data_IF_868511614276
#
_entry.id   IF_868511614276
#
_cell.length_a   1.000
_cell.length_b   1.000
_cell.length_c   1.000
_cell.angle_alpha   90.00
_cell.angle_beta   90.00
_cell.angle_gamma   90.00
#
_symmetry.space_group_name_H-M   'P 1'
#
loop_
_entity.id
_entity.type
_entity.pdbx_description
1 polymer ?
#
# COMPACT_ATOMS: atom_id res chain seq x y z
N UNK A 1 26.88 0.01 14.50
CA UNK A 1 27.84 1.27 14.55
C UNK A 1 28.11 1.88 13.48
N UNK A 2 28.13 3.70 14.06
CA UNK A 2 28.60 4.16 12.73
C UNK A 2 29.87 3.75 11.80
N UNK A 3 29.48 4.10 9.82
CA UNK A 3 30.53 3.53 9.43
C UNK A 3 31.82 4.48 9.35
N UNK A 4 33.02 3.77 9.31
CA UNK A 4 34.28 4.39 10.00
C UNK A 4 34.31 5.96 9.16
N UNK A 5 33.40 6.37 8.28
CA UNK A 5 33.33 8.09 8.08
C UNK A 5 32.38 8.54 8.43
N UNK A 6 31.74 8.23 9.86
CA UNK A 6 29.95 8.91 10.15
C UNK A 6 30.48 8.88 11.82
N UNK A 7 30.63 10.56 11.85
CA UNK A 7 31.00 10.50 13.50
C UNK A 7 29.60 10.84 13.88
N UNK A 8 28.98 9.83 15.01
CA UNK A 8 27.53 9.68 15.21
C UNK A 8 28.42 10.85 17.04
N UNK A 9 26.91 11.93 17.11
CA UNK A 9 27.44 12.35 18.88
C UNK A 9 26.75 11.34 19.47
N UNK A 10 27.18 11.45 21.06
CA UNK A 10 27.29 10.56 22.04
C UNK A 10 25.48 10.17 21.74
N UNK A 11 24.50 11.26 21.37
CA UNK A 11 23.06 10.55 21.79
C UNK A 11 22.57 9.80 20.79
N UNK A 12 23.51 10.22 19.63
CA UNK A 12 23.54 9.48 18.16
C UNK A 12 23.61 8.29 18.04
N UNK A 13 24.88 7.71 18.89
CA UNK A 13 25.17 6.06 19.54
C UNK A 13 24.44 5.85 20.45
N UNK A 14 23.91 6.32 21.27
CA UNK A 14 22.86 6.08 22.34
C UNK A 14 21.69 5.85 21.80
N UNK A 15 20.94 6.52 20.79
CA UNK A 15 19.63 5.93 20.18
C UNK A 15 20.27 5.24 19.17
N UNK A 16 21.28 4.79 18.87
CA UNK A 16 21.39 3.23 17.61
C UNK A 16 21.53 1.87 18.47
N UNK A 17 22.44 2.66 19.58
CA UNK A 17 23.21 1.23 19.89
C UNK A 17 22.57 0.61 21.43
N UNK A 18 22.11 2.05 21.99
CA UNK A 18 21.57 2.00 23.81
C UNK A 18 20.64 1.14 23.35
N UNK A 19 20.54 0.16 24.80
CA UNK A 19 19.41 -0.57 24.75
C UNK A 19 18.60 0.03 26.57
N UNK A 20 17.69 0.43 25.77
CA UNK A 20 17.03 1.12 27.15
C UNK A 20 16.24 0.10 27.74
N UNK A 21 15.71 0.13 29.02
CA UNK A 21 15.08 -0.66 30.15
C UNK A 21 13.36 -1.17 29.27
N UNK A 22 13.01 -0.67 28.11
CA UNK A 22 12.59 -0.85 27.94
C UNK A 22 11.98 -1.51 26.32
N UNK A 23 13.30 -1.95 26.14
CA UNK A 23 13.61 -2.96 24.68
C UNK A 23 12.66 -2.47 23.77
N UNK A 24 13.28 -1.25 23.11
CA UNK A 24 12.23 -0.31 22.18
C UNK A 24 12.63 -0.57 20.93
N UNK A 25 13.10 -1.81 20.19
CA UNK A 25 13.43 -1.51 18.97
C UNK A 25 12.36 -1.74 17.78
N UNK A 26 12.30 -0.38 17.23
CA UNK A 26 11.47 0.06 16.04
C UNK A 26 11.74 -1.12 14.94
N UNK A 27 10.71 -1.91 14.40
CA UNK A 27 11.01 -2.81 13.51
C UNK A 27 11.61 -1.85 11.87
N UNK A 28 12.52 -2.63 11.18
CA UNK A 28 13.41 -1.91 10.29
C UNK A 28 12.18 -1.86 8.91
N UNK A 29 12.15 -1.01 8.08
CA UNK A 29 11.63 -0.65 7.19
C UNK A 29 11.30 -2.19 6.23
N UNK A 30 12.52 -3.03 5.62
CA UNK A 30 12.41 -3.91 5.48
C UNK A 30 12.63 -5.16 6.42
N UNK A 31 11.71 -5.07 7.44
CA UNK A 31 10.99 -5.93 8.27
C UNK A 31 9.53 -5.92 7.76
N UNK A 32 9.10 -4.27 7.60
CA UNK A 32 7.52 -4.07 7.39
C UNK A 32 7.25 -4.77 6.15
N UNK A 33 8.27 -4.22 5.05
CA UNK A 33 7.65 -4.89 3.91
C UNK A 33 7.76 -6.45 3.33
N UNK A 34 8.87 -6.90 4.64
CA UNK A 34 8.48 -8.51 4.32
C UNK A 34 7.57 -9.18 4.92
N UNK A 35 6.72 -8.57 6.14
CA UNK A 35 5.60 -9.00 6.55
C UNK A 35 4.78 -9.81 5.53
N UNK A 36 4.34 -9.36 4.84
CA UNK A 36 3.59 -10.16 3.39
C UNK A 36 3.71 -11.99 3.06
N UNK A 37 5.17 -11.61 3.08
CA UNK A 37 5.79 -12.65 2.78
C UNK A 37 6.24 -13.60 3.95
N UNK A 38 6.58 -13.30 5.12
CA UNK A 38 6.35 -13.57 6.93
C UNK A 38 4.78 -14.53 6.85
N UNK A 39 3.56 -13.72 6.20
CA UNK A 39 2.35 -14.23 6.06
C UNK A 39 2.16 -15.16 5.82
N UNK A 40 2.78 -15.33 4.72
CA UNK A 40 3.06 -16.18 3.94
C UNK A 40 3.76 -17.94 4.40
N UNK A 41 4.76 -17.56 5.06
CA UNK A 41 5.47 -18.88 5.28
C UNK A 41 4.31 -19.26 6.75
N UNK A 42 4.05 -18.32 7.09
CA UNK A 42 2.76 -18.90 8.27
C UNK A 42 1.93 -20.62 7.93
N UNK A 43 1.59 -20.36 6.39
CA UNK A 43 0.88 -21.68 5.47
C UNK A 43 1.42 -22.88 5.61
N UNK A 44 2.76 -23.19 6.12
CA UNK A 44 3.43 -24.23 5.96
C UNK A 44 2.92 -24.92 7.32
N UNK A 45 2.77 -26.12 6.96
CA UNK A 45 2.40 -27.05 7.85
C UNK A 45 3.76 -27.43 9.18
N UNK A 46 3.39 -27.69 10.86
CA UNK A 46 4.29 -27.61 11.09
C UNK A 46 5.65 -28.18 11.20
N UNK A 47 5.37 -29.51 10.21
CA UNK A 47 6.53 -30.58 9.95
C UNK A 47 7.64 -29.61 9.43
N UNK A 48 6.86 -29.10 8.35
CA UNK A 48 7.80 -28.13 7.14
C UNK A 48 8.29 -26.82 7.98
N UNK A 49 7.78 -26.15 8.88
CA UNK A 49 8.02 -24.85 9.58
C UNK A 49 9.29 -25.74 10.58
N UNK A 50 9.14 -27.26 10.98
CA UNK A 50 10.55 -27.00 11.66
C UNK A 50 11.79 -27.36 10.89
N UNK A 51 11.60 -28.32 9.89
CA UNK A 51 12.86 -28.23 9.11
C UNK A 51 13.18 -26.52 8.16
N UNK A 52 12.65 -25.69 8.25
CA UNK A 52 12.47 -24.49 7.76
C UNK A 52 13.69 -23.48 8.84
N UNK A 53 13.11 -24.08 10.17
CA UNK A 53 14.02 -23.30 11.46
C UNK A 53 15.37 -23.65 11.81
N UNK A 54 15.07 -25.13 11.19
CA UNK A 54 16.44 -25.59 11.40
C UNK A 54 17.43 -25.23 9.77
N UNK A 55 17.36 -25.18 8.80
CA UNK A 55 17.83 -24.34 7.60
C UNK A 55 17.91 -22.83 8.20
N UNK A 56 17.33 -22.21 8.63
CA UNK A 56 17.26 -20.80 9.11
C UNK A 56 18.50 -20.62 10.02
N UNK A 57 18.21 -21.58 11.26
CA UNK A 57 19.39 -21.44 12.49
C UNK A 57 20.69 -22.16 11.94
N UNK A 58 20.53 -22.70 10.75
CA UNK A 58 22.12 -22.92 10.09
C UNK A 58 22.97 -21.21 9.27
N UNK A 59 22.12 -21.25 8.81
CA UNK A 59 22.22 -19.81 7.62
C UNK A 59 22.64 -18.47 8.60
N UNK A 60 21.73 -18.58 10.17
CA UNK A 60 22.45 -17.67 11.03
C UNK A 60 23.83 -17.73 11.56
N UNK A 61 23.84 -19.27 11.97
CA UNK A 61 25.07 -19.69 12.22
C UNK A 61 26.37 -19.35 11.32
N UNK A 62 26.24 -19.66 10.30
CA UNK A 62 27.18 -19.12 8.87
C UNK A 62 27.40 -17.81 8.98
N UNK A 63 25.95 -16.53 9.23
CA UNK A 63 25.93 -15.61 9.36
C UNK A 63 26.86 -15.01 10.27
N UNK A 64 26.70 -15.40 12.07
CA UNK A 64 27.60 -15.23 12.90
C UNK A 64 29.52 -15.67 12.53
N UNK A 65 29.61 -16.29 12.31
CA UNK A 65 31.05 -16.48 12.07
C UNK A 65 31.63 -15.81 10.63
N UNK A 66 30.60 -15.39 9.74
CA UNK A 66 31.23 -14.85 8.69
C UNK A 66 31.55 -13.05 9.05
N UNK A 67 30.42 -12.58 10.23
CA UNK A 67 30.09 -11.00 10.66
C UNK A 67 31.52 -10.68 11.29
N UNK A 68 32.21 -9.43 11.25
CA UNK A 68 32.73 -9.11 12.37
C UNK A 68 32.81 -8.85 13.47
N UNK A 69 30.99 -8.39 13.98
CA UNK A 69 30.10 -7.35 14.92
C UNK A 69 28.67 -8.26 14.02
N UNK A 70 28.11 -9.55 14.38
CA UNK A 70 26.85 -9.93 14.26
C UNK A 70 26.01 -8.53 14.52
N UNK A 71 25.74 -7.77 13.66
CA UNK A 71 24.99 -6.61 13.60
C UNK A 71 23.17 -7.50 13.28
N UNK A 72 22.60 -8.57 14.03
CA UNK A 72 21.51 -9.24 13.86
C UNK A 72 20.24 -8.08 14.14
N UNK A 73 19.92 -7.49 13.55
CA UNK A 73 18.52 -6.61 14.08
C UNK A 73 17.50 -7.62 14.65
N UNK A 74 16.79 -7.58 15.47
CA UNK A 74 15.73 -7.72 16.31
C UNK A 74 14.83 -7.19 16.37
N UNK A 75 13.02 -7.73 16.35
CA UNK A 75 12.00 -6.97 16.96
C UNK A 75 12.22 -6.97 18.54
N UNK A 76 10.97 -6.10 18.75
CA UNK A 76 11.33 -5.87 20.16
C UNK A 76 9.94 -6.88 20.47
N UNK A 77 10.32 -6.99 21.62
CA UNK A 77 9.25 -7.81 22.31
C UNK A 77 7.68 -7.75 22.33
N UNK A 78 6.87 -6.23 21.84
CA UNK A 78 6.13 -5.94 21.51
C UNK A 78 5.59 -6.68 20.39
N UNK A 79 5.97 -7.32 19.57
CA UNK A 79 5.65 -8.01 18.12
C UNK A 79 6.18 -9.25 18.70
N UNK A 80 5.37 -10.68 17.81
CA UNK A 80 5.02 -11.68 18.62
C UNK A 80 6.40 -11.98 17.70
N UNK A 81 6.98 -13.21 17.83
CA UNK A 81 8.29 -13.98 17.59
C UNK A 81 7.49 -14.55 16.14
N UNK A 82 8.41 -14.98 15.04
CA UNK A 82 7.72 -15.50 14.20
C UNK A 82 7.79 -17.42 14.08
N UNK A 83 7.49 -18.21 13.89
CA UNK A 83 8.11 -19.89 14.10
C UNK A 83 9.28 -19.85 13.64
N UNK A 84 9.70 -19.69 12.07
CA UNK A 84 10.81 -19.81 11.78
C UNK A 84 11.88 -18.88 11.83
N UNK A 85 12.23 -17.58 12.06
CA UNK A 85 12.83 -16.62 12.54
C UNK A 85 13.07 -15.94 13.60
N UNK A 86 12.28 -16.24 14.54
CA UNK A 86 12.12 -16.52 15.69
C UNK A 86 12.14 -14.50 15.88
N UNK A 87 12.44 -13.66 16.90
CA UNK A 87 13.00 -12.62 16.79
C UNK A 87 13.53 -11.89 15.82
N UNK A 88 14.62 -12.36 14.73
CA UNK A 88 15.14 -11.84 13.64
C UNK A 88 14.08 -10.33 12.96
N UNK A 89 14.58 -9.76 12.68
CA UNK A 89 14.53 -9.02 11.70
C UNK A 89 14.32 -9.31 10.51
N UNK A 90 13.37 -8.81 9.47
CA UNK A 90 13.04 -9.22 8.26
C UNK A 90 13.95 -8.90 7.04
N UNK A 91 15.15 -7.87 7.33
CA UNK A 91 15.88 -7.23 6.78
C UNK A 91 16.71 -8.84 5.97
N UNK A 92 17.03 -9.25 6.94
CA UNK A 92 17.83 -10.63 6.90
C UNK A 92 17.54 -11.93 5.72
N UNK A 93 15.63 -11.45 5.49
CA UNK A 93 15.20 -11.98 3.70
C UNK A 93 15.91 -11.47 2.83
N UNK A 94 16.35 -10.32 2.73
CA UNK A 94 17.16 -9.69 1.54
C UNK A 94 18.56 -9.69 1.29
N UNK A 95 18.82 -10.29 0.24
CA UNK A 95 19.99 -10.55 -0.02
C UNK A 95 20.89 -9.21 -0.05
N UNK A 96 20.70 -8.09 -0.54
CA UNK A 96 21.09 -6.83 -0.58
C UNK A 96 21.21 -6.13 0.91
N UNK A 97 20.82 -6.80 1.96
CA UNK A 97 21.06 -6.29 3.12
C UNK A 97 22.14 -7.30 3.82
N UNK A 98 22.74 -8.05 3.02
CA UNK A 98 23.73 -9.13 3.63
C UNK A 98 25.24 -8.38 4.00
N UNK A 99 25.36 -7.07 3.22
CA UNK A 99 26.37 -6.49 3.50
C UNK A 99 26.77 -5.63 4.88
N UNK A 100 25.28 -5.16 5.10
CA UNK A 100 24.70 -4.49 6.55
C UNK A 100 25.43 -5.31 7.56
N UNK A 101 24.81 -6.50 7.47
CA UNK A 101 24.59 -7.65 8.60
C UNK A 101 26.01 -7.85 8.71
N UNK A 102 26.74 -8.13 7.84
CA UNK A 102 28.55 -8.32 8.25
C UNK A 102 29.10 -7.62 8.73
N UNK A 103 28.60 -6.15 8.91
CA UNK A 103 29.64 -4.89 8.58
C UNK A 103 31.30 -5.14 8.54
N UNK A 104 31.35 -5.16 7.36
CA UNK A 104 32.30 -5.02 7.18
C UNK A 104 33.08 -4.21 6.39
N UNK A 105 34.34 -3.46 6.67
CA UNK A 105 35.08 -2.05 6.04
C UNK A 105 34.94 -2.45 4.71
N UNK A 106 34.72 -1.58 3.97
CA UNK A 106 34.92 -0.70 2.51
C UNK A 106 36.22 -1.55 2.18
N UNK A 107 37.19 -1.31 2.77
CA UNK A 107 38.87 -1.85 2.78
C UNK A 107 38.89 -3.06 3.11
N UNK A 108 38.15 -4.02 3.50
CA UNK A 108 38.11 -5.25 3.74
C UNK A 108 38.70 -6.32 2.44
N UNK A 109 39.53 -6.59 2.30
CA UNK A 109 40.02 -7.51 0.49
C UNK A 109 38.79 -8.90 0.38
N UNK A 110 38.56 -9.97 2.04
CA UNK A 110 37.63 -10.68 1.69
C UNK A 110 36.14 -10.48 1.71
N UNK A 111 35.70 -9.22 2.13
CA UNK A 111 34.42 -8.79 1.32
C UNK A 111 33.62 -9.73 0.53
N UNK A 112 34.01 -9.75 -0.62
CA UNK A 112 33.65 -10.08 -1.49
C UNK A 112 33.37 -11.87 -1.78
N UNK A 113 34.63 -12.59 -0.79
CA UNK A 113 34.07 -13.69 -0.41
C UNK A 113 32.99 -14.39 0.40
N UNK A 114 33.28 -13.68 1.61
CA UNK A 114 32.22 -13.61 2.99
C UNK A 114 30.47 -13.29 1.91
N UNK A 115 30.69 -12.19 1.51
CA UNK A 115 29.27 -12.45 0.67
C UNK A 115 28.57 -12.91 0.11
N UNK A 116 30.05 -13.45 -0.84
CA UNK A 116 29.24 -15.11 -1.65
C UNK A 116 29.18 -16.12 -0.58
N UNK A 117 29.62 -16.48 0.20
CA UNK A 117 29.23 -17.35 1.45
C UNK A 117 27.88 -16.90 2.11
N UNK A 118 28.02 -15.41 2.40
CA UNK A 118 26.70 -15.37 3.36
C UNK A 118 24.81 -15.69 1.90
N UNK A 119 25.72 -15.58 0.86
CA UNK A 119 24.91 -15.54 0.18
C UNK A 119 24.64 -16.97 -0.47
N UNK A 120 25.27 -17.90 -0.62
CA UNK A 120 24.95 -19.26 -0.54
C UNK A 120 24.19 -19.65 0.93
N UNK A 121 24.88 -19.37 1.82
CA UNK A 121 23.72 -20.20 3.08
C UNK A 121 22.23 -19.46 3.07
N UNK A 122 22.06 -18.08 2.31
CA UNK A 122 20.63 -17.87 2.41
C UNK A 122 20.04 -18.26 1.13
N UNK A 123 20.96 -18.82 0.03
CA UNK A 123 19.97 -19.53 -1.16
C UNK A 123 19.70 -20.88 -0.42
N UNK A 124 20.79 -21.40 0.36
CA UNK A 124 19.95 -23.38 1.04
C UNK A 124 18.91 -22.58 2.02
N UNK A 125 18.39 -21.88 2.67
CA UNK A 125 17.35 -21.80 3.34
C UNK A 125 16.08 -21.21 2.53
N UNK A 126 16.39 -20.43 1.34
CA UNK A 126 15.68 -20.40 0.35
C UNK A 126 15.10 -21.69 -0.42
N UNK A 127 16.40 -22.48 -0.89
CA UNK A 127 15.87 -23.89 -1.54
C UNK A 127 14.71 -24.61 -0.68
N UNK A 128 15.69 -25.00 0.84
CA UNK A 128 14.23 -25.65 1.68
C UNK A 128 12.97 -24.72 1.93
N UNK A 129 12.67 -23.90 1.68
CA UNK A 129 11.19 -23.15 1.56
C UNK A 129 10.59 -23.01 0.10
N UNK A 130 11.43 -22.91 -0.94
CA UNK A 130 10.60 -23.79 -2.08
C UNK A 130 9.87 -24.72 -2.28
N UNK A 131 11.09 -25.73 -1.50
CA UNK A 131 10.40 -27.25 -1.52
C UNK A 131 9.12 -27.35 -0.54
N UNK A 132 9.08 -26.96 0.84
CA UNK A 132 7.62 -26.45 1.46
C UNK A 132 6.57 -26.32 0.74
N UNK A 133 6.78 -24.63 0.03
CA UNK A 133 6.01 -23.85 -1.08
C UNK A 133 5.55 -25.14 -1.55
N UNK A 134 6.16 -25.91 -2.55
CA UNK A 134 5.50 -26.91 -3.85
C UNK A 134 5.11 -28.07 -3.08
N UNK A 135 5.44 -28.34 -1.63
CA UNK A 135 4.90 -29.81 -1.26
C UNK A 135 3.47 -29.04 -1.01
N UNK A 136 2.86 -27.66 -0.28
CA UNK A 136 1.81 -27.06 -0.25
C UNK A 136 0.90 -26.43 -1.30
N UNK A 137 1.22 -26.73 -2.72
CA UNK A 137 1.15 -26.56 -3.95
C UNK A 137 1.09 -24.76 -4.05
N UNK A 138 2.09 -24.18 -3.48
CA UNK A 138 2.23 -22.63 -3.63
C UNK A 138 3.36 -22.40 -4.47
N UNK A 139 3.04 -21.54 -5.37
CA UNK A 139 4.36 -20.84 -5.83
C UNK A 139 5.58 -20.47 -5.51
N UNK A 140 6.78 -20.45 -5.75
CA UNK A 140 8.04 -19.98 -5.18
C UNK A 140 8.07 -18.52 -5.37
N UNK A 141 7.91 -17.68 -4.43
CA UNK A 141 8.07 -16.55 -4.04
C UNK A 141 9.22 -15.81 -3.37
N UNK A 142 9.08 -14.25 -2.96
CA UNK A 142 10.46 -13.89 -2.29
C UNK A 142 9.78 -12.49 -1.90
N UNK A 143 10.40 -12.17 -0.67
CA UNK A 143 9.98 -10.70 0.13
C UNK A 143 9.70 -9.58 -0.74
N UNK A 144 8.57 -8.99 -0.46
CA UNK A 144 8.71 -7.64 -1.30
C UNK A 144 9.27 -6.36 -0.80
N UNK A 145 9.86 -5.85 -1.43
CA UNK A 145 10.53 -4.15 -1.19
C UNK A 145 10.42 -3.36 -1.22
N UNK A 146 8.70 -3.45 -0.59
CA UNK A 146 8.38 -1.87 -0.89
C UNK A 146 6.83 -2.04 0.53
N UNK A 147 7.23 -1.02 1.60
CA UNK A 147 5.99 -1.00 2.38
C UNK A 147 5.74 0.35 2.22
N UNK A 148 4.47 0.82 3.41
CA UNK A 148 3.81 2.21 3.46
C UNK A 148 4.26 3.28 4.54
N UNK A 149 4.25 4.36 4.36
CA UNK A 149 4.13 5.15 5.48
C UNK A 149 2.73 5.97 5.33
N UNK A 150 1.99 5.77 6.64
CA UNK A 150 1.03 6.15 6.62
C UNK A 150 0.88 7.71 6.98
N UNK A 151 0.21 8.79 6.83
CA UNK A 151 -0.08 9.63 7.71
C UNK A 151 -1.52 9.82 7.96
N UNK A 152 -2.35 10.56 8.56
CA UNK A 152 -3.50 10.35 8.94
C UNK A 152 -3.47 12.20 9.82
N UNK A 153 -4.37 12.73 9.20
CA UNK A 153 -4.66 14.34 10.28
C UNK A 153 -6.11 14.80 10.02
N UNK A 154 -6.44 15.14 11.23
CA UNK A 154 -8.09 15.70 11.25
C UNK A 154 -8.39 16.69 10.55
N UNK A 155 -9.63 16.76 9.57
CA UNK A 155 -10.23 17.90 9.18
C UNK A 155 -10.63 18.63 9.53
N UNK A 156 -10.02 20.25 9.91
CA UNK A 156 -10.89 21.17 10.23
C UNK A 156 -11.15 21.42 11.61
N UNK A 157 -9.94 20.45 12.38
CA UNK A 157 -9.66 20.96 13.66
C UNK A 157 -9.94 22.06 14.59
N UNK A 158 -9.35 22.80 13.76
CA UNK A 158 -9.36 24.21 14.58
C UNK A 158 -11.01 24.71 14.88
N UNK A 159 -11.56 24.91 13.53
CA UNK A 159 -13.28 25.52 13.35
C UNK A 159 -14.12 24.73 14.27
N UNK A 160 -13.65 23.24 14.40
CA UNK A 160 -14.33 22.56 15.42
C UNK A 160 -14.03 22.64 16.57
N UNK A 161 -12.98 22.70 17.09
CA UNK A 161 -12.37 23.03 18.51
C UNK A 161 -13.11 25.00 18.98
N UNK A 162 -13.16 25.75 17.93
CA UNK A 162 -13.30 27.35 18.38
C UNK A 162 -14.55 26.75 18.58
N UNK A 163 -15.32 26.32 17.52
CA UNK A 163 -16.70 26.01 17.81
C UNK A 163 -17.24 25.84 18.62
N UNK A 164 -16.85 24.39 19.69
CA UNK A 164 -16.93 24.53 20.79
C UNK A 164 -16.07 24.99 22.17
N UNK A 165 -15.77 25.95 21.79
CA UNK A 165 -15.48 26.79 23.23
C UNK A 165 -16.61 28.16 22.90
N UNK A 166 -17.19 28.42 22.38
CA UNK A 166 -18.35 29.05 22.34
C UNK A 166 -19.52 28.60 23.28
N UNK A 167 -19.30 27.27 23.80
CA UNK A 167 -20.69 26.48 24.41
C UNK A 167 -19.90 26.25 25.89
N UNK A 168 -18.57 26.33 26.26
CA UNK A 168 -17.83 26.57 27.26
C UNK A 168 -16.89 24.94 27.35
N UNK A 169 -16.06 25.24 28.44
CA UNK A 169 -14.98 24.73 28.44
C UNK A 169 -15.35 22.88 28.59
N UNK A 170 -16.83 22.65 29.44
CA UNK A 170 -16.37 20.95 29.32
C UNK A 170 -16.91 20.50 28.41
N UNK A 171 -17.49 21.06 26.43
CA UNK A 171 -17.24 21.09 25.23
C UNK A 171 -15.61 20.45 25.11
N UNK A 172 -15.46 21.67 25.37
CA UNK A 172 -14.18 21.15 24.98
C UNK A 172 -13.18 19.83 25.52
N UNK A 173 -13.72 19.92 26.79
CA UNK A 173 -12.91 18.86 27.48
C UNK A 173 -13.63 17.68 27.17
N UNK A 174 -14.55 17.34 26.55
CA UNK A 174 -15.57 16.04 26.07
C UNK A 174 -14.51 15.74 24.84
N UNK A 175 -14.42 16.67 23.98
CA UNK A 175 -13.53 16.42 22.46
C UNK A 175 -11.93 16.17 22.61
N UNK A 176 -11.68 16.45 23.67
CA UNK A 176 -10.20 16.06 24.32
C UNK A 176 -10.36 14.69 24.67
N UNK A 177 -11.20 14.42 25.30
CA UNK A 177 -11.62 12.52 25.93
C UNK A 177 -12.03 12.33 24.34
N UNK A 178 -12.68 12.30 23.73
CA UNK A 178 -13.17 11.77 22.68
C UNK A 178 -11.78 11.34 20.98
N UNK A 179 -10.25 12.29 21.70
CA UNK A 179 -9.57 12.29 20.80
C UNK A 179 -8.43 11.20 21.44
N UNK A 180 -8.13 11.38 22.34
CA UNK A 180 -7.47 10.83 23.61
C UNK A 180 -8.00 9.21 23.54
N UNK A 181 -9.73 8.54 23.55
CA UNK A 181 -10.08 7.66 23.07
C UNK A 181 -9.46 7.02 22.11
N UNK A 182 -9.41 7.95 21.07
CA UNK A 182 -9.16 7.52 19.71
C UNK A 182 -7.51 7.38 19.51
N UNK A 183 -7.03 8.07 19.88
CA UNK A 183 -5.35 7.95 19.92
C UNK A 183 -5.15 6.65 20.60
N UNK A 184 -5.70 6.28 21.37
CA UNK A 184 -5.03 4.82 22.49
C UNK A 184 -5.72 4.12 21.81
N UNK A 185 -6.59 3.75 20.91
CA UNK A 185 -7.17 2.64 20.34
C UNK A 185 -6.51 2.68 18.66
N UNK A 186 -6.01 3.47 18.23
CA UNK A 186 -4.49 3.32 16.96
C UNK A 186 -3.61 2.54 17.01
N UNK A 187 -2.75 2.35 18.29
CA UNK A 187 -2.08 1.11 18.81
C UNK A 187 -2.59 -0.16 18.59
N UNK A 188 -3.82 -0.62 19.06
CA UNK A 188 -4.28 -1.63 18.89
C UNK A 188 -4.75 -1.91 17.25
N UNK A 189 -5.15 -0.72 16.42
CA UNK A 189 -5.42 -0.95 15.41
C UNK A 189 -4.26 -1.12 14.65
N UNK A 190 -3.55 -0.26 14.45
CA UNK A 190 -1.99 -0.06 13.62
C UNK A 190 -1.47 -1.52 13.66
N UNK A 191 -0.76 -1.87 15.02
CA UNK A 191 -0.08 -2.84 15.50
C UNK A 191 -0.38 -4.58 15.24
N UNK A 192 -1.45 -4.19 16.24
CA UNK A 192 -2.29 -5.97 16.24
C UNK A 192 -3.14 -6.02 15.23
N UNK A 193 -4.02 -5.68 15.16
CA UNK A 193 -5.01 -5.69 13.87
C UNK A 193 -4.12 -5.55 12.44
N UNK A 194 -3.24 -4.96 12.43
CA UNK A 194 -3.05 -4.35 11.14
C UNK A 194 -1.50 -4.64 10.47
N UNK A 195 -0.52 -5.18 11.69
CA UNK A 195 0.70 -5.94 11.65
C UNK A 195 1.87 -5.09 11.63
N UNK A 196 1.24 -3.34 11.59
CA UNK A 196 2.13 -2.20 11.60
C UNK A 196 3.05 -2.24 12.55
N UNK A 197 3.45 -0.31 12.60
CA UNK A 197 3.90 -0.21 13.53
C UNK A 197 4.20 1.46 14.07
N UNK A 198 3.53 1.51 14.82
CA UNK A 198 2.95 3.38 15.18
C UNK A 198 4.22 3.90 15.17
N UNK A 199 4.72 4.69 15.07
CA UNK A 199 5.43 5.96 15.03
C UNK A 199 4.85 6.79 16.39
N UNK A 200 3.87 7.68 16.22
CA UNK A 200 2.98 8.70 16.85
C UNK A 200 1.30 8.62 16.79
N UNK A 201 0.55 9.11 18.02
CA UNK A 201 -0.54 9.22 17.25
C UNK A 201 -0.92 10.23 18.50
N UNK A 202 -0.91 11.64 18.09
CA UNK A 202 -1.21 12.74 18.95
C UNK A 202 -3.15 12.94 19.04
N UNK A 203 -3.60 12.53 18.86
CA UNK A 203 -5.37 12.43 18.84
C UNK A 203 -6.11 13.01 17.79
N UNK A 204 -5.28 13.61 16.70
CA UNK A 204 -6.09 13.74 15.42
C UNK A 204 -5.00 13.28 13.89
N UNK A 205 -3.93 13.39 14.75
CA UNK A 205 -2.57 12.81 13.94
C UNK A 205 -2.31 11.60 13.74
N UNK A 206 -1.70 10.89 13.06
CA UNK A 206 -1.11 9.72 13.21
C UNK A 206 0.10 10.02 11.82
N UNK A 207 0.92 8.80 12.42
CA UNK A 207 1.95 8.45 11.41
C UNK A 207 2.51 6.78 12.27
N UNK A 208 2.57 5.94 11.31
CA UNK A 208 2.17 4.62 11.06
C UNK A 208 3.43 4.00 9.91
N UNK A 209 3.93 2.80 10.08
CA UNK A 209 4.81 2.13 9.06
C UNK A 209 3.71 0.87 9.00
N UNK A 210 3.67 0.81 7.51
CA UNK A 210 2.40 -0.49 7.56
C UNK A 210 2.67 -1.46 6.31
N UNK A 211 2.34 -2.89 6.14
CA UNK A 211 2.86 -3.39 5.13
C UNK A 211 1.82 -3.31 4.21
N UNK A 212 1.84 -3.22 3.02
CA UNK A 212 1.33 -3.01 1.85
C UNK A 212 0.01 -3.99 1.65
N UNK A 213 -0.11 -5.46 2.18
CA UNK A 213 -1.37 -6.02 2.28
C UNK A 213 -2.47 -5.44 3.14
N UNK A 214 -2.32 -4.74 4.26
CA UNK A 214 -3.08 -4.65 5.39
C UNK A 214 -3.32 -2.87 5.48
N UNK A 215 -2.53 -2.29 4.96
CA UNK A 215 -2.46 -0.74 5.07
C UNK A 215 -3.92 -0.20 4.48
N UNK A 216 -4.47 -0.12 3.32
CA UNK A 216 -5.94 0.15 2.65
C UNK A 216 -6.80 -0.32 3.76
N UNK A 217 -7.00 -1.17 4.25
CA UNK A 217 -7.91 -1.86 5.65
C UNK A 217 -7.74 -0.94 6.89
N UNK A 218 -6.55 -0.44 7.07
CA UNK A 218 -6.28 0.42 8.09
C UNK A 218 -6.43 1.61 8.14
N UNK A 219 -6.20 2.44 7.01
CA UNK A 219 -6.72 3.70 6.95
C UNK A 219 -8.01 3.69 6.57
N UNK A 220 -9.00 2.93 6.23
CA UNK A 220 -10.54 3.02 6.58
C UNK A 220 -10.90 2.42 7.85
N UNK A 221 -9.94 1.93 8.65
CA UNK A 221 -10.35 1.39 10.07
C UNK A 221 -10.43 2.69 10.59
N UNK A 222 -9.27 3.21 11.16
CA UNK A 222 -8.56 4.52 11.43
C UNK A 222 -9.99 5.91 10.79
N UNK A 223 -10.25 5.61 9.81
CA UNK A 223 -11.25 7.00 9.63
C UNK A 223 -12.54 6.43 9.99
N UNK A 224 -13.10 5.35 10.17
CA UNK A 224 -13.84 5.07 10.97
C UNK A 224 -14.32 5.02 11.72
N UNK A 225 -12.70 4.76 12.61
CA UNK A 225 -13.02 4.59 14.22
C UNK A 225 -12.90 6.39 14.72
N UNK A 226 -11.86 7.02 14.31
CA UNK A 226 -12.06 8.81 14.07
C UNK A 226 -13.21 9.24 13.93
N UNK A 227 -14.14 9.17 12.84
CA UNK A 227 -15.82 9.11 12.54
C UNK A 227 -16.44 8.97 13.93
N UNK A 228 -16.41 7.73 14.31
CA UNK A 228 -17.40 7.72 15.60
C UNK A 228 -16.96 7.46 16.80
N UNK A 229 -15.97 8.03 17.28
CA UNK A 229 -14.96 8.82 18.41
C UNK A 229 -15.78 10.33 18.26
N UNK A 230 -15.91 10.67 17.10
CA UNK A 230 -16.24 12.48 17.14
C UNK A 230 -18.15 12.67 16.49
N UNK A 231 -18.54 11.65 15.84
CA UNK A 231 -19.81 11.76 15.57
C UNK A 231 -20.61 12.13 16.86
N UNK A 232 -21.07 11.62 17.70
CA UNK A 232 -21.69 11.99 18.88
C UNK A 232 -21.52 13.51 19.43
N UNK A 233 -20.60 14.31 19.51
CA UNK A 233 -20.15 15.19 19.37
C UNK A 233 -21.07 16.32 18.64
N UNK A 234 -20.46 15.91 17.46
CA UNK A 234 -20.64 16.62 16.03
C UNK A 234 -22.38 17.02 16.07
N UNK A 235 -22.80 16.03 16.39
CA UNK A 235 -24.51 15.63 16.57
C UNK A 235 -25.10 16.64 17.42
N UNK A 236 -24.38 16.25 18.82
CA UNK A 236 -25.16 17.33 19.65
C UNK A 236 -24.82 18.98 19.36
N UNK A 237 -23.81 19.35 18.48
CA UNK A 237 -23.60 20.80 17.79
C UNK A 237 -24.23 21.24 17.00
N UNK A 238 -25.39 20.24 15.97
CA UNK A 238 -25.81 20.48 15.22
C UNK A 238 -24.72 21.01 13.74
N UNK A 239 -23.66 20.09 13.94
CA UNK A 239 -22.65 20.78 13.16
C UNK A 239 -21.84 18.77 12.12
N UNK A 240 -21.48 19.40 11.11
CA UNK A 240 -20.84 17.98 10.67
C UNK A 240 -19.58 17.48 11.64
N UNK A 241 -19.48 16.51 11.97
CA UNK A 241 -18.29 15.49 12.39
C UNK A 241 -17.47 15.86 11.86
N UNK A 242 -15.93 16.38 13.11
CA UNK A 242 -14.77 15.97 12.21
C UNK A 242 -14.59 14.90 11.32
N UNK A 243 -14.00 15.05 9.97
CA UNK A 243 -13.42 13.83 8.80
C UNK A 243 -11.82 13.66 9.48
N UNK A 244 -11.50 12.57 8.50
CA UNK A 244 -9.83 12.44 8.74
C UNK A 244 -9.53 12.05 7.24
N UNK A 245 -8.50 12.98 6.39
CA UNK A 245 -7.60 12.98 5.50
C UNK A 245 -6.32 12.03 6.00
N UNK A 246 -6.37 11.44 4.36
CA UNK A 246 -4.78 10.00 5.28
C UNK A 246 -4.11 9.92 3.70
N UNK A 247 -2.89 10.16 3.82
CA UNK A 247 -1.45 10.26 2.70
C UNK A 247 -1.14 8.70 3.16
N UNK A 248 -1.12 8.18 2.39
CA UNK A 248 -0.05 6.76 1.91
C UNK A 248 1.11 7.00 1.23
N UNK A 249 2.53 6.81 1.86
CA UNK A 249 3.57 6.99 0.67
C UNK A 249 3.69 5.25 0.57
N UNK A 250 4.09 4.84 -0.43
CA UNK A 250 4.69 3.24 -0.83
C UNK A 250 6.04 3.41 -1.56
N UNK A 251 7.03 3.56 -0.82
CA UNK A 251 8.13 3.48 -1.08
C UNK A 251 9.41 2.29 -0.84
N UNK A 252 10.14 1.83 -1.33
CA UNK A 252 11.42 0.85 -1.48
C UNK A 252 11.52 0.81 0.01
N UNK A 253 12.29 -0.53 1.08
CA UNK A 253 12.72 -0.47 1.87
C UNK A 253 13.81 0.32 1.79
N UNK A 254 14.46 0.74 1.18
CA UNK A 254 15.91 1.25 1.11
C UNK A 254 15.94 2.73 0.70
N UNK A 255 14.29 3.24 0.69
CA UNK A 255 14.90 5.25 0.08
C UNK A 255 14.37 5.54 1.76
N UNK A 256 15.46 6.80 1.45
CA UNK A 256 16.05 7.51 2.31
C UNK A 256 14.07 8.24 3.09
N UNK A 257 14.10 7.78 4.45
CA UNK A 257 13.07 7.82 5.32
C UNK A 257 12.14 9.53 5.28
N UNK A 258 13.47 10.31 4.91
CA UNK A 258 12.95 12.08 4.41
C UNK A 258 11.86 12.02 3.69
N UNK A 259 12.82 11.27 2.62
CA UNK A 259 11.49 11.09 1.29
C UNK A 259 10.26 10.55 1.53
N UNK A 260 10.24 9.18 1.65
CA UNK A 260 9.12 8.61 2.73
C UNK A 260 8.31 9.28 3.19
N UNK A 261 8.84 10.35 4.20
CA UNK A 261 7.57 10.97 5.12
C UNK A 261 7.58 12.53 4.35
N UNK A 262 8.16 12.81 3.14
CA UNK A 262 7.62 14.10 2.66
C UNK A 262 6.50 13.61 1.78
N UNK A 263 6.61 11.85 0.82
CA UNK A 263 5.52 11.70 0.28
C UNK A 263 4.49 11.25 0.82
N UNK A 264 4.75 11.31 2.23
CA UNK A 264 3.37 10.58 3.27
C UNK A 264 2.52 11.76 3.49
N UNK A 265 3.73 13.27 3.70
CA UNK A 265 2.47 14.26 4.17
C UNK A 265 1.99 15.03 2.82
N UNK A 266 2.71 14.95 1.80
CA UNK A 266 1.93 15.72 0.06
C UNK A 266 1.17 15.11 -0.05
N UNK A 267 0.91 13.52 -0.02
CA UNK A 267 -0.13 12.72 -0.12
C UNK A 267 -1.57 13.20 1.32
N UNK A 268 -1.22 13.06 2.15
CA UNK A 268 -2.23 13.81 2.92
C UNK A 268 -2.27 15.16 2.73
N UNK A 269 -1.68 15.85 2.17
CA UNK A 269 -2.12 17.32 1.71
C UNK A 269 -2.82 17.44 0.61
N UNK A 270 -2.58 16.62 -0.21
CA UNK A 270 -3.51 16.35 -1.26
C UNK A 270 -4.77 15.67 -1.36
N UNK A 271 -5.17 15.01 -0.55
CA UNK A 271 -6.19 14.70 0.18
C UNK A 271 -7.15 15.29 0.81
N UNK A 272 -6.54 16.67 1.67
CA UNK A 272 -7.09 17.64 2.17
C UNK A 272 -7.49 18.48 0.46
N UNK A 273 -6.78 18.96 -0.23
CA UNK A 273 -6.73 20.08 -1.09
C UNK A 273 -8.03 19.10 -1.78
N UNK A 274 -8.09 18.12 -2.06
CA UNK A 274 -9.27 17.49 -3.00
C UNK A 274 -11.03 17.40 -2.26
N UNK A 275 -11.01 18.20 -1.21
CA UNK A 275 -12.12 18.44 -0.53
C UNK A 275 -12.30 17.69 0.93
N UNK A 276 -11.19 17.04 1.60
CA UNK A 276 -11.40 16.80 2.83
C UNK A 276 -12.16 15.24 2.85
N UNK A 277 -12.03 14.59 3.92
CA UNK A 277 -12.94 13.27 4.13
C UNK A 277 -12.05 12.20 3.50
N UNK A 278 -10.82 12.22 3.03
CA UNK A 278 -10.57 11.58 1.76
C UNK A 278 -8.87 10.92 1.98
N UNK A 279 -8.67 10.10 0.81
CA UNK A 279 -7.46 9.52 1.29
C UNK A 279 -6.59 9.66 -0.52
N UNK A 280 -5.60 10.05 -0.12
CA UNK A 280 -3.99 10.06 -0.94
C UNK A 280 -3.40 8.83 -1.12
N UNK A 281 -2.82 8.08 -2.16
CA UNK A 281 -1.77 7.57 -2.27
C UNK A 281 -0.70 7.48 -3.31
N UNK A 282 0.14 7.79 -2.78
CA UNK A 282 1.61 8.08 -3.84
C UNK A 282 2.29 6.84 -3.95
N UNK A 283 2.52 6.49 -4.86
CA UNK A 283 3.79 5.69 -5.39
C UNK A 283 4.71 5.61 -5.81
N UNK A 284 5.99 5.73 -4.98
CA UNK A 284 7.11 6.37 -5.57
C UNK A 284 8.03 5.22 -5.71
N UNK A 285 8.51 4.61 -6.88
CA UNK A 285 9.51 3.31 -7.70
C UNK A 285 10.89 3.99 -7.44
N UNK A 286 11.89 3.50 -7.55
CA UNK A 286 12.76 3.85 -7.82
C UNK A 286 13.37 4.47 -9.09
N UNK A 287 12.41 4.00 -10.36
CA UNK A 287 12.99 5.27 -11.84
C UNK A 287 11.44 5.82 -11.99
N UNK A 288 11.56 6.77 -12.79
CA UNK A 288 10.37 7.31 -13.12
C UNK A 288 9.43 8.46 -12.57
N UNK A 289 8.19 8.35 -13.18
CA UNK A 289 7.54 9.46 -11.92
C UNK A 289 6.59 8.57 -11.13
N UNK A 290 6.23 9.32 -10.31
CA UNK A 290 5.33 8.47 -9.15
C UNK A 290 3.87 8.22 -9.56
N UNK A 291 3.34 7.45 -9.31
CA UNK A 291 1.69 7.09 -9.72
C UNK A 291 0.98 7.80 -8.00
N UNK A 292 0.02 8.38 -8.81
CA UNK A 292 -0.41 8.56 -7.58
C UNK A 292 -2.11 8.41 -7.48
N UNK A 293 -3.22 8.58 -7.03
CA UNK A 293 -4.37 8.28 -6.38
C UNK A 293 -4.97 9.00 -5.96
N UNK A 294 -6.09 9.72 -5.88
CA UNK A 294 -6.75 10.79 -4.58
C UNK A 294 -8.16 10.74 -5.48
N UNK A 295 -8.80 10.84 -3.82
CA UNK A 295 -10.50 10.77 -3.39
C UNK A 295 -11.02 10.93 -2.56
N UNK A 296 -12.31 11.30 -2.71
CA UNK A 296 -12.80 10.87 -1.14
C UNK A 296 -13.45 9.60 -0.72
N UNK A 297 -13.42 9.57 0.82
CA UNK A 297 -13.76 8.28 1.08
C UNK A 297 -15.33 8.08 0.30
N UNK A 298 -15.34 6.15 0.37
CA UNK A 298 -16.33 6.26 -0.33
C UNK A 298 -16.51 5.39 -1.96
N UNK A 299 -15.91 6.33 -2.18
CA UNK A 299 -15.51 6.29 -3.93
C UNK A 299 -14.37 5.52 -4.32
N UNK A 300 -12.76 6.60 -3.33
CA UNK A 300 -11.18 5.50 -3.85
C UNK A 300 -11.14 4.77 -3.02
N UNK A 301 -11.12 4.43 -2.08
CA UNK A 301 -11.50 2.96 -1.48
C UNK A 301 -12.22 1.96 -1.79
N UNK A 302 -13.27 2.40 -2.09
CA UNK A 302 -14.17 1.04 -2.75
C UNK A 302 -13.85 0.64 -4.36
N UNK A 303 -13.18 2.05 -4.90
CA UNK A 303 -12.61 1.69 -6.67
C UNK A 303 -11.30 0.57 -6.22
N UNK A 304 -10.73 1.22 -5.16
CA UNK A 304 -9.39 0.38 -5.06
C UNK A 304 -9.99 -0.90 -4.91
N UNK A 305 -10.63 -0.86 -3.69
CA UNK A 305 -11.18 -2.27 -3.20
C UNK A 305 -11.52 -3.46 -4.58
N UNK A 306 -12.64 -2.94 -5.13
CA UNK A 306 -12.55 -3.70 -6.56
C UNK A 306 -11.77 -3.94 -7.58
N UNK A 307 -10.89 -2.82 -7.74
CA UNK A 307 -9.80 -3.02 -8.82
C UNK A 307 -8.99 -4.16 -8.06
N UNK A 308 -8.53 -3.97 -6.47
CA UNK A 308 -7.57 -4.92 -5.91
C UNK A 308 -8.08 -6.41 -6.00
N UNK A 309 -9.65 -6.74 -6.34
CA UNK A 309 -10.62 -7.72 -6.46
C UNK A 309 -10.26 -8.12 -7.79
N UNK A 310 -10.09 -7.43 -8.78
CA UNK A 310 -9.79 -8.20 -9.70
C UNK A 310 -8.82 -8.34 -10.75
N UNK A 311 -7.30 -7.74 -9.71
CA UNK A 311 -6.15 -7.67 -10.15
C UNK A 311 -5.94 -8.98 -9.21
N UNK A 312 -6.32 -9.49 -8.18
CA UNK A 312 -6.41 -10.86 -7.62
C UNK A 312 -6.96 -11.83 -8.03
N UNK A 313 -8.26 -12.29 -9.28
CA UNK A 313 -8.55 -12.32 -9.78
C UNK A 313 -8.27 -13.25 -10.74
N UNK A 314 -6.86 -12.46 -11.23
CA UNK A 314 -6.28 -12.94 -12.84
C UNK A 314 -6.98 -11.69 -13.60
N UNK A 315 -8.29 -11.13 -13.31
CA UNK A 315 -8.95 -10.56 -14.45
C UNK A 315 -8.32 -9.25 -15.44
N UNK A 316 -7.51 -8.31 -14.43
CA UNK A 316 -6.60 -7.46 -14.66
C UNK A 316 -5.26 -7.78 -14.56
N UNK A 317 -4.82 -8.92 -15.50
CA UNK A 317 -3.18 -8.57 -15.17
C UNK A 317 -2.41 -7.58 -15.48
N UNK A 318 -1.63 -7.58 -14.78
CA UNK A 318 -0.20 -6.76 -14.49
C UNK A 318 0.08 -5.95 -15.41
N UNK A 319 0.25 -6.33 -16.75
CA UNK A 319 0.90 -5.28 -17.93
C UNK A 319 -0.05 -4.28 -18.71
N UNK A 320 -0.87 -4.65 -17.94
CA UNK A 320 -2.23 -3.38 -18.40
C UNK A 320 -2.66 -2.09 -18.06
N UNK A 321 -1.60 -1.68 -17.00
CA UNK A 321 -1.53 -0.22 -16.63
C UNK A 321 -0.41 0.44 -17.24
N UNK A 322 0.42 -0.81 -17.84
CA UNK A 322 1.86 -0.12 -18.90
C UNK A 322 1.16 -0.24 -20.39
N UNK A 323 0.34 -1.00 -21.00
CA UNK A 323 -0.16 -0.88 -22.02
C UNK A 323 -1.54 0.38 -22.51
N UNK A 324 -1.74 0.71 -21.20
CA UNK A 324 -2.80 1.85 -21.09
C UNK A 324 -2.15 3.06 -21.26
N UNK A 325 -0.93 3.11 -20.45
CA UNK A 325 0.01 4.45 -20.50
C UNK A 325 1.01 4.74 -22.05
N UNK A 326 0.91 3.32 -22.20
CA UNK A 326 1.68 3.84 -23.99
C UNK A 326 0.82 4.50 -24.95
N UNK A 327 -0.70 4.08 -24.36
CA UNK A 327 -1.58 4.21 -25.67
C UNK A 327 -1.59 5.98 -25.29
N UNK A 328 -1.31 6.66 -23.89
CA UNK A 328 -1.76 8.03 -23.44
C UNK A 328 -0.75 8.55 -24.06
N UNK A 329 0.64 8.04 -23.85
CA UNK A 329 1.89 8.47 -24.59
C UNK A 329 1.62 8.62 -25.78
N UNK A 330 1.36 7.79 -26.30
CA UNK A 330 1.13 8.18 -28.23
C UNK A 330 -0.06 8.79 -28.61
N UNK A 331 -1.04 9.00 -27.64
CA UNK A 331 -2.48 9.99 -28.33
C UNK A 331 -2.48 11.02 -27.45
N UNK A 332 -2.07 11.65 -26.30
CA UNK A 332 -1.95 12.47 -25.86
C UNK A 332 -1.74 14.21 -26.22
N UNK A 333 -2.14 14.82 -26.74
CA UNK A 333 -1.90 16.18 -27.25
C UNK A 333 -2.55 17.72 -26.32
N UNK A 334 -1.75 18.79 -26.25
CA UNK A 334 -1.84 19.94 -25.74
C UNK A 334 -3.56 19.86 -25.67
N UNK A 335 -3.94 20.53 -24.53
CA UNK A 335 -5.44 21.08 -24.22
C UNK A 335 -5.83 22.23 -25.86
N UNK A 336 -4.67 23.03 -25.99
CA UNK A 336 -5.05 24.21 -26.62
C UNK A 336 -5.48 23.41 -28.55
N UNK A 337 -4.82 22.37 -28.41
CA UNK A 337 -4.88 21.35 -29.70
C UNK A 337 -6.50 20.63 -30.04
N UNK A 338 -6.87 21.72 -31.53
CA UNK A 338 -8.38 21.38 -31.60
C UNK A 338 -9.04 19.70 -31.76
N UNK A 339 -8.18 18.97 -31.85
CA UNK A 339 -8.88 17.37 -31.66
C UNK A 339 -8.56 16.84 -30.04
N UNK A 340 -8.52 17.47 -29.54
CA UNK A 340 -8.30 17.38 -27.78
C UNK A 340 -8.77 16.44 -27.71
N UNK A 341 -10.55 16.83 -27.50
CA UNK A 341 -11.85 16.29 -27.05
C UNK A 341 -11.79 14.64 -27.60
N UNK A 342 -12.10 14.93 -28.98
CA UNK A 342 -11.83 14.00 -30.15
C UNK A 342 -10.94 12.55 -29.49
N UNK A 343 -9.67 12.89 -29.75
CA UNK A 343 -8.46 11.83 -28.85
C UNK A 343 -8.94 11.65 -27.76
N UNK A 344 -9.39 12.31 -26.87
CA UNK A 344 -9.57 12.05 -25.59
C UNK A 344 -10.60 10.85 -25.24
N UNK A 345 -11.94 11.13 -26.36
CA UNK A 345 -12.87 10.23 -26.15
C UNK A 345 -12.39 8.37 -27.31
N UNK A 346 -10.97 8.96 -28.08
CA UNK A 346 -10.69 7.47 -28.49
C UNK A 346 -9.71 6.77 -27.67
N UNK A 347 -9.00 7.71 -26.90
CA UNK A 347 -8.88 7.13 -25.98
C UNK A 347 -8.92 6.25 -24.84
N UNK A 348 -10.42 6.70 -24.86
CA UNK A 348 -11.04 6.05 -23.53
C UNK A 348 -11.84 4.54 -24.31
N UNK A 349 -12.15 4.73 -25.66
CA UNK A 349 -12.84 3.42 -26.26
C UNK A 349 -11.69 2.86 -26.23
N UNK A 350 -10.37 3.13 -26.71
CA UNK A 350 -9.17 2.03 -27.62
C UNK A 350 -8.86 1.83 -25.90
N UNK A 351 -8.53 2.30 -24.61
CA UNK A 351 -8.71 1.77 -23.72
C UNK A 351 -9.54 0.80 -23.09
N UNK A 352 -10.75 1.05 -23.25
CA UNK A 352 -11.54 -0.14 -23.20
C UNK A 352 -11.66 -1.33 -23.90
N UNK A 353 -11.09 -0.88 -25.30
CA UNK A 353 -11.27 -2.36 -26.46
C UNK A 353 -9.62 -3.21 -25.62
N UNK A 354 -8.60 -2.44 -25.13
CA UNK A 354 -7.61 -3.26 -24.99
C UNK A 354 -7.94 -3.91 -23.71
N UNK A 355 -8.64 -3.71 -22.40
CA UNK A 355 -8.94 -3.93 -21.36
C UNK A 355 -9.88 -5.45 -21.27
N UNK A 356 -10.73 -5.14 -22.67
CA UNK A 356 -12.18 -6.07 -22.79
C UNK A 356 -11.52 -7.58 -23.70
N UNK A 357 -10.50 -7.01 -24.57
CA UNK A 357 -9.19 -8.16 -25.24
C UNK A 357 -8.69 -8.96 -23.94
N UNK A 358 -8.40 -8.46 -22.85
CA UNK A 358 -7.31 -8.89 -22.43
C UNK A 358 -8.35 -9.89 -21.47
N UNK A 359 -9.37 -9.46 -21.24
CA UNK A 359 -10.83 -10.20 -20.09
C UNK A 359 -10.99 -11.38 -20.92
N UNK A 360 -11.40 -10.88 -22.39
CA UNK A 360 -12.05 -12.15 -23.24
C UNK A 360 -11.20 -13.13 -24.15
N UNK A 361 -9.60 -12.65 -23.62
CA UNK A 361 -8.85 -14.19 -24.52
C UNK A 361 -7.83 -14.85 -23.66
N UNK A 362 -7.56 -15.95 -24.02
CA UNK A 362 -8.38 -16.91 -24.91
C UNK A 362 -10.13 -17.04 -24.51
N UNK A 363 -10.56 -17.26 -25.70
CA UNK A 363 -12.54 -17.38 -25.56
C UNK A 363 -12.23 -18.74 -24.09
N UNK A 364 -13.46 -17.92 -23.55
CA UNK A 364 -13.81 -18.59 -22.27
C UNK A 364 -12.76 -18.83 -21.04
N UNK A 365 -11.80 -17.68 -20.63
CA UNK A 365 -10.88 -17.21 -19.83
C UNK A 365 -11.49 -16.70 -18.57
N UNK A 366 -12.70 -15.70 -18.93
CA UNK A 366 -14.12 -15.64 -17.71
C UNK A 366 -15.26 -16.14 -18.01
N UNK A 367 -16.17 -16.29 -17.08
CA UNK A 367 -17.48 -16.61 -17.40
C UNK A 367 -18.20 -15.67 -17.82
N UNK A 368 -19.35 -15.22 -18.64
CA UNK A 368 -20.30 -14.06 -19.57
C UNK A 368 -20.39 -13.13 -18.14
N UNK A 369 -21.34 -13.44 -17.13
CA UNK A 369 -21.71 -12.60 -16.48
C UNK A 369 -20.35 -11.98 -16.06
N UNK A 370 -19.16 -12.13 -15.13
CA UNK A 370 -18.19 -11.62 -14.34
C UNK A 370 -17.64 -10.81 -15.91
N UNK A 371 -17.32 -11.03 -16.77
CA UNK A 371 -16.85 -10.23 -18.40
C UNK A 371 -17.99 -8.99 -18.13
N UNK A 372 -19.08 -9.58 -18.41
CA UNK A 372 -20.55 -8.05 -17.92
C UNK A 372 -19.70 -6.98 -16.99
N UNK A 373 -20.22 -7.77 -15.80
CA UNK A 373 -19.56 -7.00 -14.33
C UNK A 373 -18.44 -6.13 -14.95
N UNK A 374 -17.43 -6.32 -15.14
CA UNK A 374 -16.29 -5.94 -15.26
C UNK A 374 -16.57 -4.66 -16.12
N UNK A 375 -16.84 -5.24 -17.93
CA UNK A 375 -17.06 -4.04 -18.57
C UNK A 375 -17.80 -2.82 -18.00
N UNK A 376 -18.89 -3.35 -17.26
CA UNK A 376 -20.00 -2.12 -16.66
C UNK A 376 -19.09 -1.12 -15.48
N UNK A 377 -18.14 -2.20 -15.00
CA UNK A 377 -17.16 -1.39 -13.98
C UNK A 377 -16.41 -0.09 -15.05
N UNK A 378 -15.78 -1.29 -15.65
CA UNK A 378 -14.78 0.00 -16.52
C UNK A 378 -15.22 1.32 -17.39
N UNK A 379 -16.73 1.22 -17.96
CA UNK A 379 -16.92 2.03 -18.67
C UNK A 379 -17.41 3.10 -18.11
N UNK A 380 -18.12 2.75 -16.60
CA UNK A 380 -18.35 4.17 -15.47
C UNK A 380 -16.54 4.76 -15.22
N UNK A 381 -15.69 3.79 -15.05
CA UNK A 381 -14.12 4.67 -14.73
C UNK A 381 -13.88 5.29 -15.46
N UNK A 382 -13.76 4.82 -16.99
CA UNK A 382 -13.35 5.34 -18.54
C UNK A 382 -14.40 6.63 -18.69
N UNK A 383 -15.67 6.93 -18.24
CA UNK A 383 -16.66 7.63 -18.56
C UNK A 383 -17.49 7.11 -19.54
N UNK A 384 -17.59 6.12 -20.11
CA UNK A 384 -17.88 5.62 -21.29
C UNK A 384 -19.85 5.19 -20.97
N UNK A 385 -20.44 5.32 -22.18
CA UNK A 385 -21.72 5.08 -21.73
C UNK A 385 -21.83 3.72 -21.80
N UNK A 386 -22.70 3.08 -21.25
CA UNK A 386 -23.54 1.95 -20.91
C UNK A 386 -23.38 1.01 -22.23
N UNK A 387 -23.27 -0.03 -22.60
CA UNK A 387 -23.60 -0.96 -23.61
C UNK A 387 -24.63 -1.20 -23.93
N UNK A 388 -25.03 -0.36 -25.17
CA UNK A 388 -26.51 -0.49 -25.54
C UNK A 388 -26.93 -2.15 -25.77
N UNK A 389 -27.95 -2.44 -25.35
CA UNK A 389 -28.78 -3.87 -25.23
C UNK A 389 -28.65 -3.77 -26.62
N UNK A 390 -28.37 -4.56 -28.06
CA UNK A 390 -28.80 -4.65 -28.94
C UNK A 390 -30.52 -4.81 -29.03
N UNK A 391 -31.24 -3.98 -29.23
CA UNK A 391 -32.32 -3.78 -29.78
C UNK A 391 -32.25 -2.68 -30.92
N UNK A 392 -32.65 -2.58 -32.03
CA UNK A 392 -32.89 -1.93 -33.13
C UNK A 392 -33.21 -0.35 -32.90
N UNK A 393 -32.11 0.76 -33.36
CA UNK A 393 -32.39 2.32 -33.94
C UNK A 393 -30.94 2.33 -34.37
N UNK A 394 -31.66 3.14 -35.70
CA UNK A 394 -30.55 3.41 -36.60
C UNK A 394 -29.40 3.84 -36.35
N UNK A 395 -28.27 4.08 -37.43
CA UNK A 395 -26.98 4.51 -37.10
C UNK A 395 -26.88 6.13 -37.61
N UNK A 396 -27.59 7.15 -37.28
CA UNK A 396 -27.45 8.28 -37.58
C UNK A 396 -28.29 9.59 -36.28
N UNK A 397 -28.07 8.82 -35.45
CA UNK A 397 -28.28 10.00 -33.75
C UNK A 397 -27.37 9.73 -33.21
N UNK A 398 -26.74 9.36 -33.50
CA UNK A 398 -24.77 9.27 -32.34
C UNK A 398 -24.48 10.82 -31.74
N UNK A 399 -24.95 11.98 -32.79
CA UNK A 399 -23.89 13.38 -32.09
C UNK A 399 -25.39 13.99 -31.32
N UNK A 400 -26.45 13.74 -32.03
CA UNK A 400 -27.95 14.70 -30.80
C UNK A 400 -27.81 13.93 -29.76
N UNK A 401 -27.77 12.47 -28.92
CA UNK A 401 -27.42 12.60 -27.83
C UNK A 401 -26.63 12.55 -26.74
N UNK A 402 -25.52 12.68 -27.66
CA UNK A 402 -24.41 13.03 -26.68
C UNK A 402 -24.49 14.24 -25.91
N UNK A 403 -24.85 15.15 -26.84
CA UNK A 403 -25.41 16.17 -26.15
C UNK A 403 -26.54 16.81 -25.06
N UNK A 404 -27.74 15.70 -25.47
CA UNK A 404 -28.73 15.62 -24.17
C UNK A 404 -28.22 15.15 -23.52
N UNK A 405 -26.77 13.59 -22.83
CA UNK A 405 -26.52 13.22 -22.39
C UNK A 405 -25.75 14.21 -21.17
N UNK A 406 -24.70 15.47 -21.81
CA UNK A 406 -24.09 16.18 -21.40
C UNK A 406 -25.08 17.27 -20.22
N UNK A 407 -26.25 17.38 -21.15
CA UNK A 407 -27.03 18.03 -19.96
C UNK A 407 -27.93 17.47 -19.23
N UNK A 408 -28.21 16.14 -19.15
CA UNK A 408 -28.58 15.53 -18.34
C UNK A 408 -27.51 14.83 -17.19
N UNK A 409 -26.14 15.22 -17.37
CA UNK A 409 -25.18 14.65 -16.46
C UNK A 409 -24.92 15.74 -15.30
N UNK A 410 -25.62 17.00 -15.51
CA UNK A 410 -25.43 18.03 -14.27
C UNK A 410 -26.30 17.75 -12.86
N UNK A 411 -27.07 16.67 -12.97
CA UNK A 411 -28.03 16.02 -11.49
C UNK A 411 -27.31 14.86 -10.96
N UNK A 412 -25.99 14.30 -11.63
CA UNK A 412 -25.40 13.32 -10.66
C UNK A 412 -23.94 13.70 -10.41
N UNK A 413 -23.26 14.74 -9.86
CA UNK A 413 -21.86 14.90 -9.76
C UNK A 413 -20.90 14.11 -9.24
N UNK A 414 -20.84 12.83 -10.20
CA UNK A 414 -19.22 12.44 -9.87
C UNK A 414 -18.62 12.93 -10.85
N UNK A 415 -17.05 13.22 -9.85
CA UNK A 415 -15.82 14.08 -10.77
C UNK A 415 -15.28 12.98 -11.74
N UNK A 416 -15.08 13.50 -12.50
CA UNK A 416 -14.81 12.62 -13.97
C UNK A 416 -13.28 12.45 -14.09
N UNK A 417 -13.08 11.03 -13.54
CA UNK A 417 -11.87 10.26 -13.61
C UNK A 417 -11.28 10.36 -14.97
N UNK A 418 -10.23 11.09 -15.21
CA UNK A 418 -9.09 11.02 -16.12
C UNK A 418 -8.85 9.84 -16.30
N UNK A 419 -8.31 9.13 -17.70
CA UNK A 419 -7.55 7.92 -17.83
C UNK A 419 -6.33 7.82 -16.93
N UNK A 420 -5.82 8.96 -16.90
CA UNK A 420 -4.04 9.10 -16.45
C UNK A 420 -4.37 8.48 -14.74
N UNK A 421 -5.61 9.12 -14.42
CA UNK A 421 -6.06 8.86 -13.02
C UNK A 421 -6.22 7.29 -12.85
N UNK A 422 -7.14 6.60 -13.82
CA UNK A 422 -7.33 5.66 -13.63
C UNK A 422 -6.43 4.61 -14.09
N UNK A 423 -5.02 5.18 -14.86
CA UNK A 423 -4.40 4.40 -15.18
C UNK A 423 -3.32 4.12 -13.55
N UNK A 424 -3.21 5.16 -12.73
CA UNK A 424 -2.00 5.48 -11.42
C UNK A 424 -2.96 4.66 -10.81
N UNK A 425 -4.29 4.30 -10.82
CA UNK A 425 -5.39 3.23 -9.70
C UNK A 425 -4.99 1.77 -9.57
N UNK A 426 -5.16 2.04 -11.06
CA UNK A 426 -4.68 0.19 -11.27
C UNK A 426 -3.44 0.08 -11.35
N UNK A 427 -2.43 0.61 -11.52
CA UNK A 427 -0.97 0.35 -10.75
C UNK A 427 -0.89 0.18 -9.14
N UNK A 428 -1.34 0.94 -8.59
CA UNK A 428 -1.99 1.54 -7.02
C UNK A 428 -2.28 -0.26 -6.31
N UNK A 429 -3.27 -0.71 -6.94
CA UNK A 429 -4.31 -1.40 -6.77
C UNK A 429 -3.31 -2.76 -7.17
N UNK A 430 -2.83 -2.80 -8.57
CA UNK A 430 -2.10 -4.20 -8.58
C UNK A 430 -0.78 -4.19 -7.85
N UNK A 431 -0.23 -3.51 -7.38
CA UNK A 431 0.68 -3.55 -5.78
C UNK A 431 0.24 -3.64 -4.83
N UNK A 432 -1.06 -3.40 -4.19
CA UNK A 432 -1.60 -4.04 -2.82
C UNK A 432 -2.18 -5.24 -3.20
N UNK A 433 -2.91 -5.51 -4.53
CA UNK A 433 -3.11 -6.77 -4.79
C UNK A 433 -2.03 -8.13 -4.65
N UNK A 434 -0.85 -7.64 -5.07
CA UNK A 434 0.40 -8.57 -5.07
C UNK A 434 0.99 -8.89 -3.39
N UNK A 435 0.72 -7.76 -3.03
CA UNK A 435 1.23 -8.39 -1.65
C UNK A 435 0.19 -8.76 -1.03
N UNK A 436 -1.24 -8.17 -1.24
CA UNK A 436 -2.21 -9.68 -0.67
C UNK A 436 -2.36 -11.02 -0.79
N UNK A 437 -1.53 -11.20 -1.97
CA UNK A 437 -1.61 -12.38 -3.13
C UNK A 437 -0.50 -13.07 -2.23
N UNK A 438 0.24 -12.11 -2.09
CA UNK A 438 1.45 -13.10 -1.45
C UNK A 438 1.64 -13.15 0.05
N UNK A 439 0.99 -12.41 1.01
CA UNK A 439 0.43 -12.69 1.89
C UNK A 439 -0.71 -14.22 2.57
N UNK A 440 -1.68 -13.78 1.65
CA UNK A 440 -3.14 -14.63 1.67
C UNK A 440 -2.75 -14.96 0.19
N UNK A 441 -2.56 -16.19 -0.57
CA UNK A 441 -2.78 -16.61 -1.65
C UNK A 441 -3.86 -17.44 -2.04
N UNK A 442 -4.50 -16.41 -3.19
CA UNK A 442 -6.13 -17.40 -3.08
C UNK A 442 -6.04 -18.67 -3.45
N UNK A 443 -6.85 -19.79 -2.80
CA UNK A 443 -7.19 -20.94 -3.18
C UNK A 443 -7.09 -20.78 -4.74
N UNK A 444 -5.64 -21.42 -5.21
CA UNK A 444 -5.61 -22.17 -6.56
C UNK A 444 -7.06 -22.07 -6.77
N UNK A 445 -7.14 -21.25 -8.23
CA UNK A 445 -7.92 -22.11 -9.24
C UNK A 445 -6.82 -22.82 -10.23
N UNK A 446 -7.41 -23.90 -9.77
CA UNK A 446 -6.58 -25.15 -10.83
C UNK A 446 -7.34 -24.53 -11.83
N UNK A 447 -6.85 -23.77 -12.73
CA UNK A 447 -7.31 -23.65 -14.36
C UNK A 447 -7.17 -25.05 -15.07
#
# INVERSE_FOLDING_TARGET
MAGLAERLSGVDLLKRSGRTAFDSHFPSTSHIAALPFLQRMMRIDAAGKQKLRAAWDVSIKKLDQLAVIPLKEQISQEYAAHPILDRHDGSLLFEGRLADVLALPSTDTTLNERLLQARDGQQTFYRSLDEQFRRIGLGEKRPSTYYALLQADGDSMGDFIDALAEHGYERHRELSQALSRFAESVRKVVNEDHQGALVYSGGDDVLAFLPLHTVLKCAVELKRRFHNALKGLGTRLGRRPPTLSVGIAIVHQLASLRDARYLAHDAEQQAKRAGKNALAITVSKRSGEDYRAVGNWGNIDVRLSQLMTYCRAASLPVGMAYELRDLVLRLSVPETDPQYDALQNVMRFDALRILMRKLTVPAGKLPPERVKEIDGFLRVQLDLPPQEQKGQHNMFQASSMVRSLAEQREIQRRPLVSLETFINELVIAQMLAEAAELAQPGEGVKL
#
